data_IF_014161134051
#
_entry.id   IF_014161134051
#
_cell.length_a   1.000
_cell.length_b   1.000
_cell.length_c   1.000
_cell.angle_alpha   90.00
_cell.angle_beta   90.00
_cell.angle_gamma   90.00
#
_symmetry.space_group_name_H-M   'P 1'
#
loop_
_entity.id
_entity.type
_entity.pdbx_description
1 polymer ?
#
# COMPACT_ATOMS: atom_id res chain seq x y z
N UNK A 1 -1.56 -15.94 -12.84
CA UNK A 1 -0.78 -14.94 -12.50
C UNK A 1 -0.51 -14.70 -11.08
N UNK A 2 0.27 -15.00 -10.11
CA UNK A 2 0.13 -14.95 -8.89
C UNK A 2 1.24 -13.26 -8.46
N UNK A 3 2.42 -13.35 -9.26
CA UNK A 3 3.42 -12.61 -8.90
C UNK A 3 3.21 -11.66 -9.95
N UNK A 4 3.16 -10.03 -9.86
CA UNK A 4 3.60 -9.44 -10.55
C UNK A 4 4.43 -8.28 -10.07
N UNK A 5 5.72 -7.60 -10.81
CA UNK A 5 6.61 -6.68 -10.71
C UNK A 5 6.81 -6.21 -12.09
N UNK A 6 6.00 -4.68 -11.32
CA UNK A 6 6.54 -3.47 -12.45
C UNK A 6 7.91 -2.67 -12.02
N UNK A 7 8.64 -2.40 -11.10
CA UNK A 7 9.19 -1.29 -10.39
C UNK A 7 10.06 -0.87 -11.39
N UNK A 8 10.47 1.10 -11.50
CA UNK A 8 11.20 1.21 -12.16
C UNK A 8 10.58 1.55 -13.27
N UNK A 9 9.49 1.10 -13.94
CA UNK A 9 8.85 1.01 -15.21
C UNK A 9 7.93 2.58 -15.31
N UNK A 10 7.62 2.81 -16.48
CA UNK A 10 6.72 4.15 -16.44
C UNK A 10 5.32 4.00 -16.72
N UNK A 11 4.62 2.55 -16.08
CA UNK A 11 3.35 2.53 -15.90
C UNK A 11 2.64 3.38 -14.97
N UNK A 12 1.52 3.78 -15.67
CA UNK A 12 0.58 5.06 -14.94
C UNK A 12 -0.46 4.03 -14.26
N UNK A 13 -1.25 5.35 -13.99
CA UNK A 13 -2.72 5.02 -13.64
C UNK A 13 -3.62 4.09 -14.15
N UNK A 14 -3.56 4.53 -16.07
CA UNK A 14 -3.98 3.71 -17.03
C UNK A 14 -3.60 2.38 -17.26
N UNK A 15 -2.16 2.20 -17.02
CA UNK A 15 -1.88 0.73 -17.22
C UNK A 15 -2.55 0.23 -16.01
N UNK A 16 -2.77 0.81 -14.87
CA UNK A 16 -3.44 -0.23 -13.59
C UNK A 16 -4.71 -0.81 -13.85
N UNK A 17 -5.51 0.25 -14.68
CA UNK A 17 -6.65 -0.42 -15.03
C UNK A 17 -6.95 -2.00 -15.14
N UNK A 18 -5.99 -1.87 -16.24
CA UNK A 18 -5.58 -3.34 -17.17
C UNK A 18 -5.76 -4.67 -16.00
N UNK A 19 -4.83 -4.50 -14.84
CA UNK A 19 -4.83 -5.32 -13.94
C UNK A 19 -6.05 -5.84 -12.92
N UNK A 20 -7.27 -5.22 -13.17
CA UNK A 20 -8.45 -6.01 -12.89
C UNK A 20 -8.85 -7.41 -13.06
N UNK A 21 -8.44 -7.59 -14.30
CA UNK A 21 -9.04 -9.22 -14.72
C UNK A 21 -7.82 -10.55 -13.58
N UNK A 22 -6.67 -9.84 -13.11
CA UNK A 22 -5.82 -10.75 -12.42
C UNK A 22 -6.19 -10.91 -11.24
N UNK A 23 -7.78 -11.57 -10.66
CA UNK A 23 -7.88 -11.56 -9.60
C UNK A 23 -7.07 -12.41 -8.50
N UNK A 24 -6.38 -13.56 -8.92
CA UNK A 24 -5.09 -14.29 -8.41
C UNK A 24 -3.78 -13.49 -7.71
N UNK A 25 -3.89 -12.77 -8.23
CA UNK A 25 -2.51 -11.92 -7.66
C UNK A 25 -2.69 -11.98 -6.66
N UNK A 26 -1.42 -12.06 -5.94
CA UNK A 26 -0.63 -11.97 -4.12
C UNK A 26 0.54 -10.66 -3.85
N UNK A 27 1.43 -10.99 -5.23
CA UNK A 27 2.00 -9.61 -4.95
C UNK A 27 2.13 -8.98 -6.11
N UNK A 28 2.19 -7.76 -5.68
CA UNK A 28 2.09 -6.40 -6.45
C UNK A 28 3.53 -5.84 -6.35
N UNK A 29 4.21 -5.37 -6.86
CA UNK A 29 5.58 -4.46 -6.70
C UNK A 29 4.86 -2.84 -7.96
N UNK A 30 4.32 -1.87 -7.48
CA UNK A 30 4.70 -0.48 -8.64
C UNK A 30 5.41 0.46 -7.63
N UNK A 31 6.36 -0.39 -7.29
CA UNK A 31 8.09 0.74 -6.70
C UNK A 31 8.60 1.65 -7.69
N UNK A 32 8.83 2.91 -7.77
CA UNK A 32 9.43 3.69 -8.25
C UNK A 32 8.70 4.06 -10.00
N UNK A 33 7.47 3.64 -9.52
CA UNK A 33 6.22 4.07 -10.68
C UNK A 33 5.15 5.49 -10.73
N UNK A 34 5.23 6.02 -11.78
CA UNK A 34 4.26 6.96 -11.92
C UNK A 34 2.86 6.70 -11.35
N UNK A 35 2.22 5.46 -10.55
CA UNK A 35 1.02 5.34 -10.18
C UNK A 35 1.02 6.47 -9.46
N UNK A 36 -0.64 7.31 -9.14
CA UNK A 36 -0.79 7.55 -8.02
C UNK A 36 -2.06 7.38 -7.06
N UNK A 37 -2.82 8.26 -6.61
CA UNK A 37 -3.91 7.72 -5.55
C UNK A 37 -5.36 7.11 -6.25
N UNK A 38 -5.38 8.07 -7.81
CA UNK A 38 -6.03 7.51 -8.74
C UNK A 38 -6.33 5.87 -9.43
N UNK A 39 -5.06 5.47 -9.25
CA UNK A 39 -4.66 4.21 -9.71
C UNK A 39 -5.05 2.94 -8.54
N UNK A 40 -4.31 3.03 -7.29
CA UNK A 40 -5.34 2.60 -6.47
C UNK A 40 -6.52 2.59 -6.84
N UNK A 41 -7.23 2.65 -7.02
CA UNK A 41 -9.04 2.43 -7.03
C UNK A 41 -9.45 1.15 -7.57
N UNK A 42 -8.14 1.05 -8.89
CA UNK A 42 -8.52 0.08 -9.44
C UNK A 42 -8.12 -1.41 -8.80
N UNK A 43 -6.97 -1.52 -7.98
CA UNK A 43 -6.52 -2.42 -6.75
C UNK A 43 -7.55 -3.22 -6.21
N UNK A 44 -8.32 -2.36 -5.69
CA UNK A 44 -9.55 -3.26 -4.51
C UNK A 44 -10.03 -4.40 -5.16
N UNK A 45 -10.05 -4.62 -6.17
CA UNK A 45 -10.40 -6.22 -6.61
C UNK A 45 -9.44 -7.16 -6.49
N UNK A 46 -8.63 -7.03 -6.32
CA UNK A 46 -7.46 -7.57 -6.04
C UNK A 46 -7.54 -8.04 -4.64
N UNK A 47 -8.64 -8.68 -4.01
CA UNK A 47 -8.67 -9.37 -3.02
C UNK A 47 -7.71 -10.48 -2.16
N UNK A 48 -7.14 -11.08 -2.98
CA UNK A 48 -5.87 -12.13 -2.30
C UNK A 48 -4.90 -11.15 -2.27
N UNK A 49 -4.89 -10.46 -2.49
CA UNK A 49 -3.52 -9.33 -2.65
C UNK A 49 -2.63 -9.54 -1.20
N UNK A 50 -1.31 -9.91 -1.05
CA UNK A 50 -1.24 -10.40 0.52
C UNK A 50 0.04 -9.28 0.22
N UNK A 51 1.27 -8.99 -1.22
CA UNK A 51 2.09 -8.04 -0.68
C UNK A 51 2.33 -7.19 -1.65
N UNK A 52 2.09 -5.72 -1.29
CA UNK A 52 1.83 -4.45 -2.38
C UNK A 52 2.85 -3.60 -1.78
N UNK A 53 4.02 -3.28 -2.82
CA UNK A 53 5.05 -2.19 -2.98
C UNK A 53 4.54 -1.19 -3.47
N UNK A 54 4.26 0.29 -3.05
CA UNK A 54 4.09 1.44 -3.30
C UNK A 54 5.44 2.29 -3.26
N UNK A 55 6.66 1.92 -2.94
CA UNK A 55 7.84 2.80 -2.70
C UNK A 55 8.03 3.85 -3.78
N UNK A 56 8.30 4.89 -3.30
CA UNK A 56 8.71 6.02 -4.30
C UNK A 56 8.04 6.45 -5.11
N UNK A 57 6.13 6.36 -5.04
CA UNK A 57 5.06 6.80 -5.79
C UNK A 57 4.48 7.63 -5.33
N UNK A 58 3.45 8.36 -6.28
CA UNK A 58 2.75 9.83 -5.61
C UNK A 58 1.83 9.17 -4.76
N UNK A 59 1.46 8.37 -3.92
CA UNK A 59 0.66 7.88 -3.24
C UNK A 59 0.56 9.09 -1.78
N UNK A 60 -0.44 9.64 -1.63
CA UNK A 60 -0.74 10.21 -0.34
C UNK A 60 -1.97 9.32 0.96
N UNK A 61 -2.46 9.99 1.36
CA UNK A 61 -3.26 9.77 2.57
C UNK A 61 -4.40 9.23 1.73
N UNK A 62 -5.14 9.84 0.84
CA UNK A 62 -6.05 9.52 0.11
C UNK A 62 -5.94 8.42 -0.63
N UNK A 63 -5.05 7.63 -1.28
CA UNK A 63 -4.76 6.55 -1.55
C UNK A 63 -5.30 5.29 -0.75
N UNK A 64 -4.76 5.59 0.55
CA UNK A 64 -4.64 4.78 1.95
C UNK A 64 -6.50 4.58 2.20
N UNK A 65 -7.52 5.27 1.28
CA UNK A 65 -8.75 5.23 1.22
C UNK A 65 -8.94 3.77 0.87
N UNK A 66 -8.51 3.12 -0.51
CA UNK A 66 -8.37 2.36 -1.25
C UNK A 66 -8.09 0.78 -0.62
N UNK A 67 -6.72 1.15 -0.37
CA UNK A 67 -6.04 -0.14 -0.19
C UNK A 67 -6.67 -0.74 1.38
N UNK A 68 -7.33 0.41 2.47
CA UNK A 68 -7.89 -0.12 3.24
C UNK A 68 -8.98 -1.76 2.71
N UNK A 69 -9.41 -1.36 1.84
CA UNK A 69 -10.10 -2.23 1.56
C UNK A 69 -9.09 -4.12 0.80
N UNK A 70 -7.98 -3.76 0.74
CA UNK A 70 -6.88 -4.99 0.46
C UNK A 70 -6.87 -5.80 1.72
N UNK A 71 -7.86 -6.45 2.36
CA UNK A 71 -7.63 -7.20 3.61
C UNK A 71 -6.72 -8.42 3.74
N UNK A 72 -6.66 -9.15 2.84
CA UNK A 72 -5.52 -9.74 2.87
C UNK A 72 -4.21 -9.57 3.17
N UNK A 73 -3.80 -7.76 3.27
CA UNK A 73 -2.31 -7.41 2.82
C UNK A 73 -1.68 -8.01 4.44
N UNK A 74 -0.34 -8.43 3.91
CA UNK A 74 0.40 -9.09 5.06
C UNK A 74 1.82 -7.50 5.04
N UNK A 75 1.88 -7.00 3.54
CA UNK A 75 2.95 -6.55 3.75
C UNK A 75 2.61 -5.50 2.82
N UNK A 76 3.00 -4.18 3.63
CA UNK A 76 2.93 -2.77 2.68
C UNK A 76 3.88 -2.29 3.00
N UNK A 77 4.65 -1.98 1.36
CA UNK A 77 5.74 -0.42 1.36
C UNK A 77 5.36 0.48 1.07
N UNK A 78 5.89 1.49 1.88
CA UNK A 78 5.19 3.19 1.76
C UNK A 78 6.55 3.60 1.91
N UNK A 79 7.66 3.45 1.66
CA UNK A 79 8.86 4.22 1.32
C UNK A 79 8.77 5.38 0.76
N UNK A 80 9.48 6.69 0.84
CA UNK A 80 9.25 7.80 0.59
C UNK A 80 7.96 8.12 -0.33
N UNK A 81 6.97 8.11 0.43
CA UNK A 81 5.85 8.27 -0.18
C UNK A 81 5.18 9.97 0.77
N UNK A 82 3.82 10.46 0.39
CA UNK A 82 3.46 11.45 1.49
C UNK A 82 2.48 11.06 2.11
N UNK A 83 2.39 9.60 2.80
CA UNK A 83 1.02 9.88 4.07
C UNK A 83 1.46 10.66 5.50
N UNK A 84 0.74 11.35 5.75
CA UNK A 84 0.31 11.48 7.49
C UNK A 84 0.07 10.69 8.54
N UNK A 85 0.18 10.94 9.01
CA UNK A 85 -0.25 10.49 10.54
C UNK A 85 -1.91 10.02 10.71
N UNK A 86 -2.70 11.43 10.14
CA UNK A 86 -4.00 10.76 9.54
C UNK A 86 -4.20 9.62 8.29
N UNK A 87 -3.39 9.39 7.50
CA UNK A 87 -3.87 8.25 6.67
C UNK A 87 -3.92 7.14 7.26
N UNK A 88 -2.50 6.94 7.94
CA UNK A 88 -2.25 5.57 9.11
C UNK A 88 -3.44 5.24 9.56
N UNK A 89 -4.33 6.44 10.08
CA UNK A 89 -5.65 5.68 10.47
C UNK A 89 -6.73 4.85 9.66
N UNK A 90 -6.46 4.82 8.49
CA UNK A 90 -7.29 4.48 7.42
C UNK A 90 -7.17 2.77 7.50
N UNK A 91 -5.85 2.55 7.72
CA UNK A 91 -5.21 1.24 7.41
C UNK A 91 -5.19 0.38 8.93
N UNK A 92 -5.96 1.39 9.86
CA UNK A 92 -5.83 0.22 11.21
C UNK A 92 -6.75 -0.83 11.25
N UNK A 93 -7.23 -1.13 10.56
CA UNK A 93 -8.10 -2.56 10.37
C UNK A 93 -7.79 -3.41 9.58
N UNK A 94 -6.46 -3.04 8.52
CA UNK A 94 -5.83 -4.32 8.35
C UNK A 94 -5.05 -5.29 8.69
N UNK A 95 -5.77 -6.15 10.10
CA UNK A 95 -5.60 -7.62 10.90
C UNK A 95 -4.93 -8.16 10.54
N UNK A 96 -4.86 -8.62 9.00
CA UNK A 96 -3.33 -9.38 8.53
C UNK A 96 -1.71 -8.78 8.61
N UNK A 97 -1.86 -7.45 8.22
CA UNK A 97 -0.59 -6.61 8.65
C UNK A 97 0.50 -7.20 9.24
N UNK A 98 1.87 -7.85 8.46
CA UNK A 98 2.70 -7.84 9.21
C UNK A 98 3.61 -6.91 8.94
N UNK A 99 4.27 -6.55 8.00
CA UNK A 99 4.76 -5.46 7.91
C UNK A 99 4.33 -4.30 7.20
N UNK A 100 4.69 -2.98 7.66
CA UNK A 100 4.25 -1.47 7.77
C UNK A 100 5.98 -0.70 6.78
N UNK A 101 6.09 -0.73 5.76
CA UNK A 101 7.46 0.35 5.50
C UNK A 101 7.22 1.39 5.76
N UNK A 102 7.40 2.69 6.44
CA UNK A 102 7.25 3.78 6.64
C UNK A 102 8.15 4.97 6.33
N UNK A 103 9.74 4.25 6.16
CA UNK A 103 10.81 5.26 6.13
C UNK A 103 10.37 6.50 4.89
N UNK A 104 11.06 7.78 4.92
CA UNK A 104 10.85 8.60 4.46
C UNK A 104 9.51 9.53 4.22
N UNK A 105 8.32 8.76 4.67
CA UNK A 105 7.56 9.28 4.61
C UNK A 105 7.22 10.91 5.64
N UNK A 106 5.91 11.33 6.08
CA UNK A 106 5.66 12.66 7.38
C UNK A 106 5.09 11.84 8.47
N UNK A 107 5.13 10.37 8.54
CA UNK A 107 4.62 10.02 9.72
C UNK A 107 5.46 10.28 10.62
N UNK A 108 4.96 10.63 12.09
CA UNK A 108 5.73 10.84 13.17
C UNK A 108 5.36 9.37 14.47
N UNK A 109 6.20 9.34 15.39
CA UNK A 109 6.09 8.68 16.36
C UNK A 109 4.98 8.64 16.79
N UNK A 110 3.90 9.33 17.22
CA UNK A 110 2.47 9.63 17.30
C UNK A 110 1.64 8.82 16.74
N UNK A 111 1.50 9.11 15.43
CA UNK A 111 0.98 8.06 14.60
C UNK A 111 1.32 6.66 14.25
N UNK A 112 2.90 5.97 14.52
CA UNK A 112 3.30 4.75 14.77
C UNK A 112 2.39 4.11 15.86
N UNK A 113 2.64 4.91 17.50
CA UNK A 113 2.27 4.47 18.43
C UNK A 113 0.78 4.43 18.58
N UNK A 114 -0.32 5.22 17.80
CA UNK A 114 -1.53 4.79 17.44
C UNK A 114 -2.01 3.76 16.72
N UNK A 115 -1.17 3.59 15.37
CA UNK A 115 -1.15 2.37 15.22
C UNK A 115 -0.74 1.06 15.06
N UNK A 116 -0.47 0.51 16.50
CA UNK A 116 0.40 -0.26 17.14
C UNK A 116 -0.40 -0.80 17.81
N UNK A 117 -1.52 0.18 18.64
CA UNK A 117 -2.03 -0.24 19.63
C UNK A 117 -3.38 -1.16 18.80
N UNK A 118 -3.75 -1.01 16.81
CA UNK A 118 -4.55 -1.38 16.84
C UNK A 118 -4.11 -2.90 15.92
N UNK A 119 -2.58 -2.74 15.33
CA UNK A 119 -1.58 -3.78 14.99
C UNK A 119 -0.93 -4.07 15.80
N UNK A 120 -0.99 -4.81 16.75
CA UNK A 120 -0.26 -5.04 17.58
C UNK A 120 1.42 -5.83 17.29
N UNK A 121 1.07 -6.83 16.28
CA UNK A 121 1.79 -7.91 15.71
C UNK A 121 2.62 -7.29 14.13
N UNK A 122 2.27 -5.94 14.03
CA UNK A 122 2.52 -5.45 13.20
C UNK A 122 4.11 -4.76 13.26
N UNK A 123 5.02 -5.30 12.28
CA UNK A 123 6.69 -4.81 12.25
C UNK A 123 6.40 -3.11 11.63
N UNK A 124 6.56 -2.19 12.11
CA UNK A 124 6.76 -0.63 11.49
C UNK A 124 8.11 -0.34 11.83
N UNK A 125 8.60 0.05 10.37
CA UNK A 125 9.30 0.84 9.52
C UNK A 125 10.01 1.91 9.72
N UNK A 126 9.87 2.80 10.37
CA UNK A 126 9.52 4.37 9.98
C UNK A 126 10.81 4.84 10.25
#
# INVERSE_FOLDING_TARGET
LRTLRLSETNITDEGISCLNGLGSLTVLDLSYTKVTDAGLKCLVRLKQLKQLDLASTAITDAGLTHIKKLTALQFLGLYATAETNAGLQKISRLKNLQFLGLYGTSVTDVGVNNLKKHLPGCTINR
#
